data_IF_454960038486
#
_entry.id   IF_454960038486
#
_cell.length_a   1.000
_cell.length_b   1.000
_cell.length_c   1.000
_cell.angle_alpha   90.00
_cell.angle_beta   90.00
_cell.angle_gamma   90.00
#
_symmetry.space_group_name_H-M   'P 1'
#
loop_
_entity.id
_entity.type
_entity.pdbx_description
1 polymer ?
#
# COMPACT_ATOMS: atom_id res chain seq x y z
N UNK A 1 23.97 -9.53 20.81
CA UNK A 1 24.29 -9.19 18.75
C UNK A 1 24.76 -9.92 18.48
N UNK A 2 25.65 -10.89 19.01
CA UNK A 2 26.05 -12.56 17.97
C UNK A 2 24.25 -13.19 17.57
N UNK A 3 24.01 -13.14 18.48
CA UNK A 3 22.69 -14.38 18.26
C UNK A 3 21.83 -13.76 16.93
N UNK A 4 21.73 -12.35 16.94
CA UNK A 4 21.28 -11.85 15.42
C UNK A 4 21.62 -12.01 14.39
N UNK A 5 22.48 -11.95 14.28
CA UNK A 5 23.31 -12.12 13.29
C UNK A 5 23.27 -13.33 12.74
N UNK A 6 23.80 -14.43 13.67
CA UNK A 6 23.13 -16.13 13.44
C UNK A 6 21.92 -16.69 13.14
N UNK A 7 20.91 -15.75 13.44
CA UNK A 7 19.62 -16.20 13.22
C UNK A 7 19.17 -15.54 11.53
N UNK A 8 19.77 -13.88 11.10
CA UNK A 8 19.92 -13.83 10.32
C UNK A 8 20.47 -14.17 9.26
N UNK A 9 21.59 -14.88 9.64
CA UNK A 9 21.99 -15.90 8.32
C UNK A 9 21.49 -17.48 8.57
N UNK A 10 21.15 -17.46 9.63
CA UNK A 10 20.32 -19.48 9.19
C UNK A 10 18.32 -18.86 8.93
N UNK A 11 17.84 -18.10 9.23
CA UNK A 11 16.61 -18.07 9.28
C UNK A 11 15.97 -17.55 7.82
N UNK A 12 15.15 -17.83 6.70
CA UNK A 12 14.66 -17.32 5.83
C UNK A 12 13.76 -16.27 5.59
N UNK A 13 12.69 -16.48 6.87
CA UNK A 13 12.11 -15.66 6.94
C UNK A 13 12.67 -14.04 7.37
N UNK A 14 14.02 -14.15 7.75
CA UNK A 14 14.67 -12.72 8.62
C UNK A 14 15.37 -12.34 7.67
N UNK A 15 15.98 -13.10 6.61
CA UNK A 15 16.59 -12.24 5.32
C UNK A 15 15.80 -11.81 4.62
N UNK A 16 14.13 -12.71 4.30
CA UNK A 16 13.53 -12.18 3.01
C UNK A 16 12.95 -11.10 3.81
N UNK A 17 12.31 -10.28 5.13
CA UNK A 17 12.23 -9.20 5.94
C UNK A 17 13.45 -8.34 5.71
N UNK A 18 14.27 -8.63 6.15
CA UNK A 18 15.45 -7.48 5.79
C UNK A 18 15.59 -7.29 4.29
N UNK A 19 15.72 -8.11 3.21
CA UNK A 19 15.45 -7.98 1.71
C UNK A 19 14.69 -6.68 0.86
N UNK A 20 13.01 -7.23 1.77
CA UNK A 20 12.04 -6.53 1.31
C UNK A 20 11.88 -5.47 1.78
N UNK A 21 12.18 -5.56 3.28
CA UNK A 21 12.88 -3.76 3.74
C UNK A 21 13.30 -2.92 3.37
N UNK A 22 14.50 -3.67 2.00
CA UNK A 22 15.59 -2.92 1.66
C UNK A 22 14.77 -2.38 0.11
N UNK A 23 14.19 -3.38 -0.69
CA UNK A 23 13.08 -2.92 -1.56
C UNK A 23 12.30 -2.23 -1.33
N UNK A 24 11.35 -1.93 -0.51
CA UNK A 24 10.40 -1.20 0.00
C UNK A 24 11.00 0.66 0.14
N UNK A 25 12.16 0.33 0.83
CA UNK A 25 12.69 1.43 0.87
C UNK A 25 13.38 2.43 -0.44
N UNK A 26 13.13 1.59 -1.25
CA UNK A 26 13.68 1.89 -2.78
C UNK A 26 11.96 2.95 -2.92
N UNK A 27 10.90 1.95 -3.16
CA UNK A 27 9.95 2.46 -3.60
C UNK A 27 9.45 3.79 -2.35
N UNK A 28 9.75 3.56 -1.60
CA UNK A 28 8.78 4.74 0.01
C UNK A 28 10.22 6.18 -0.47
N UNK A 29 11.49 6.33 -0.55
CA UNK A 29 12.43 6.97 -0.71
C UNK A 29 11.96 8.08 -2.20
N UNK A 30 11.93 6.99 -3.10
CA UNK A 30 11.25 7.58 -4.42
C UNK A 30 10.01 8.75 -4.47
N UNK A 31 9.09 7.97 -4.36
CA UNK A 31 7.53 8.30 -3.97
C UNK A 31 7.38 9.39 -2.90
N UNK A 32 8.49 9.17 -2.03
CA UNK A 32 7.95 10.09 -1.04
C UNK A 32 8.29 11.24 -1.55
N UNK A 33 9.89 11.72 -2.17
CA UNK A 33 9.86 12.81 -1.96
C UNK A 33 9.22 13.42 -3.49
N UNK A 34 8.43 13.19 -4.09
CA UNK A 34 7.36 13.51 -4.98
C UNK A 34 6.34 13.69 -4.17
N UNK A 35 5.75 13.16 -3.49
CA UNK A 35 4.63 13.04 -2.34
C UNK A 35 4.97 14.97 -1.56
N UNK A 36 6.03 15.04 -1.08
CA UNK A 36 6.12 16.03 -0.17
C UNK A 36 6.71 17.66 -1.26
N UNK A 37 7.17 17.13 -2.10
CA UNK A 37 7.89 18.26 -3.04
C UNK A 37 6.37 18.69 -3.56
N UNK A 38 5.31 17.56 -4.12
CA UNK A 38 4.20 18.33 -4.63
C UNK A 38 3.25 18.94 -3.40
N UNK A 39 3.72 18.73 -2.19
CA UNK A 39 2.41 18.78 -1.01
C UNK A 39 1.33 18.29 -1.22
N UNK A 40 1.55 17.12 -1.75
CA UNK A 40 0.64 15.89 -1.37
C UNK A 40 0.38 15.19 -0.39
N UNK A 41 0.68 15.05 0.65
CA UNK A 41 1.19 14.30 1.57
C UNK A 41 0.03 13.51 2.02
N UNK A 42 -1.29 14.61 2.11
CA UNK A 42 -2.62 13.05 2.41
C UNK A 42 -3.22 12.46 1.60
N UNK A 43 -2.44 12.40 0.50
CA UNK A 43 -2.37 11.12 -0.42
C UNK A 43 -2.67 10.11 0.10
N UNK A 44 -0.96 10.22 0.43
CA UNK A 44 -0.34 8.55 1.18
C UNK A 44 -2.11 7.87 1.97
N UNK A 45 -1.84 8.80 3.07
CA UNK A 45 -2.93 8.27 4.17
C UNK A 45 -4.27 8.09 3.71
N UNK A 46 -4.44 8.76 2.78
CA UNK A 46 -6.13 8.43 2.41
C UNK A 46 -6.39 7.25 1.07
N UNK A 47 -5.04 7.10 0.50
CA UNK A 47 -4.83 5.56 -0.20
C UNK A 47 -4.85 4.56 0.40
N UNK A 48 -4.30 4.34 1.62
CA UNK A 48 -3.43 3.24 2.56
C UNK A 48 -4.93 3.00 3.10
N UNK A 49 -5.93 3.99 3.78
CA UNK A 49 -7.19 3.72 4.55
C UNK A 49 -8.38 3.36 3.65
N UNK A 50 -8.29 4.16 2.01
CA UNK A 50 -9.55 3.55 1.07
C UNK A 50 -9.64 2.27 0.97
N UNK A 51 -7.98 1.62 0.91
CA UNK A 51 -8.02 0.43 0.46
C UNK A 51 -8.33 -0.73 1.19
N UNK A 52 -8.81 -0.63 2.62
CA UNK A 52 -9.26 -1.42 3.27
C UNK A 52 -10.50 -1.50 2.72
N UNK A 53 -11.64 -0.58 2.37
CA UNK A 53 -12.78 -1.01 1.50
C UNK A 53 -12.61 -2.05 0.45
N UNK A 54 -11.76 -2.05 -0.31
CA UNK A 54 -11.40 -3.31 -1.15
C UNK A 54 -11.22 -4.54 -0.88
N UNK A 55 -10.27 -4.48 0.28
CA UNK A 55 -9.73 -5.74 1.46
C UNK A 55 -11.26 -6.46 1.66
N UNK A 56 -11.76 -5.54 2.34
CA UNK A 56 -12.98 -6.05 3.29
C UNK A 56 -13.60 -6.34 2.14
N UNK A 57 -14.28 -5.97 1.46
CA UNK A 57 -15.13 -6.38 -0.13
C UNK A 57 -14.90 -7.71 -1.12
N UNK A 58 -13.60 -7.68 -1.31
CA UNK A 58 -12.93 -9.02 -1.72
C UNK A 58 -12.69 -10.03 -0.71
N UNK A 59 -13.01 -9.68 0.51
CA UNK A 59 -12.41 -11.05 1.44
C UNK A 59 -14.20 -11.79 1.99
N UNK A 60 -15.09 -10.47 1.60
CA UNK A 60 -16.35 -11.14 1.86
C UNK A 60 -16.84 -11.89 0.78
N UNK A 61 -16.49 -11.97 -0.35
CA UNK A 61 -17.17 -12.77 -1.49
C UNK A 61 -15.64 -13.78 -1.80
N UNK A 62 -14.85 -13.99 -0.64
CA UNK A 62 -14.25 -14.93 -0.98
C UNK A 62 -13.03 -15.00 -1.81
N UNK A 63 -12.96 -13.71 -2.29
CA UNK A 63 -11.08 -13.05 -2.90
C UNK A 63 -10.57 -12.92 -2.43
N UNK A 64 -9.06 -13.03 -2.66
CA UNK A 64 -7.82 -12.60 -1.97
C UNK A 64 -7.66 -10.78 -1.83
N UNK A 65 -7.13 -10.47 -0.38
CA UNK A 65 -7.59 -9.57 -0.12
C UNK A 65 -6.66 -8.15 -0.97
N UNK A 66 -5.87 -8.78 -1.05
CA UNK A 66 -4.45 -7.87 -2.09
C UNK A 66 -4.96 -7.48 -3.37
N UNK A 67 -5.88 -8.51 -4.26
CA UNK A 67 -6.65 -7.83 -5.85
C UNK A 67 -7.50 -6.67 -4.93
N UNK A 68 -8.22 -7.20 -4.16
CA UNK A 68 -9.18 -5.87 -4.08
C UNK A 68 -8.44 -4.85 -3.39
N UNK A 69 -7.54 -4.62 -2.65
CA UNK A 69 -6.45 -3.57 -1.91
C UNK A 69 -5.94 -2.68 -3.38
N UNK A 70 -5.40 -3.78 -4.38
CA UNK A 70 -5.07 -3.10 -5.73
C UNK A 70 -5.60 -2.53 -6.86
N UNK A 71 -6.95 -2.97 -6.98
CA UNK A 71 -8.77 -2.16 -7.82
C UNK A 71 -8.76 -1.36 -6.95
N UNK A 72 -9.22 -1.57 -5.51
CA UNK A 72 -9.55 0.07 -4.74
C UNK A 72 -8.21 1.37 -5.13
N UNK A 73 -7.03 0.71 -4.24
CA UNK A 73 -5.82 1.69 -4.87
C UNK A 73 -6.20 2.20 -6.10
N UNK A 74 -5.71 2.01 -7.08
CA UNK A 74 -5.90 2.16 -8.46
C UNK A 74 -7.20 3.08 -8.76
N UNK A 75 -8.55 2.70 -8.44
CA UNK A 75 -9.50 3.77 -8.88
C UNK A 75 -9.66 4.79 -7.75
N UNK A 76 -8.96 4.63 -6.23
CA UNK A 76 -8.92 5.79 -5.74
C UNK A 76 -7.57 6.51 -6.08
N UNK A 77 -6.68 6.39 -6.81
CA UNK A 77 -5.86 7.52 -7.25
C UNK A 77 -6.14 7.88 -8.36
N UNK A 78 -6.67 6.88 -9.67
CA UNK A 78 -7.69 7.81 -10.34
C UNK A 78 -8.20 8.89 -9.95
N UNK A 79 -9.56 8.74 -9.13
CA UNK A 79 -10.45 9.50 -8.86
C UNK A 79 -9.89 10.74 -8.03
N UNK A 80 -9.15 10.93 -7.22
CA UNK A 80 -8.17 11.67 -6.58
C UNK A 80 -7.59 12.65 -8.03
N UNK A 81 -6.71 12.01 -8.82
CA UNK A 81 -6.10 12.29 -9.85
C UNK A 81 -6.68 13.90 -10.71
N UNK A 82 -8.17 12.80 -11.24
CA UNK A 82 -8.90 13.42 -11.77
C UNK A 82 -9.53 14.29 -11.29
N UNK A 83 -10.27 14.54 -9.67
CA UNK A 83 -11.01 15.65 -9.24
C UNK A 83 -9.65 16.79 -9.10
N UNK A 84 -8.56 16.49 -8.55
CA UNK A 84 -7.32 17.09 -8.59
C UNK A 84 -6.86 17.81 -10.04
N UNK A 85 -6.98 17.22 -11.15
CA UNK A 85 -6.84 18.28 -12.41
C UNK A 85 -7.84 19.03 -12.79
N UNK A 86 -9.17 18.57 -12.40
CA UNK A 86 -10.50 19.52 -12.94
C UNK A 86 -10.94 20.28 -11.72
N UNK A 87 -10.80 20.24 -10.36
CA UNK A 87 -11.37 21.43 -9.80
C UNK A 87 -10.54 21.90 -9.16
N UNK A 88 -9.40 22.02 -8.86
CA UNK A 88 -8.10 23.01 -8.20
C UNK A 88 -8.85 23.11 -6.68
N UNK A 89 -9.70 22.51 -6.02
CA UNK A 89 -10.08 23.41 -4.77
C UNK A 89 -10.75 21.77 -3.83
N UNK A 90 -10.18 21.96 -2.94
CA UNK A 90 -10.37 21.03 -1.91
C UNK A 90 -10.39 18.93 -2.47
N UNK A 91 -8.81 19.22 -2.75
CA UNK A 91 -8.22 17.83 -2.94
C UNK A 91 -8.30 17.33 -0.97
N UNK A 92 -8.03 17.75 -0.24
CA UNK A 92 -7.75 17.07 1.30
C UNK A 92 -9.40 16.30 1.40
N UNK A 93 -10.22 17.55 1.23
CA UNK A 93 -11.72 17.21 1.81
C UNK A 93 -12.39 15.80 0.96
N UNK A 94 -11.95 15.70 -0.59
CA UNK A 94 -11.82 14.37 -1.02
C UNK A 94 -11.36 13.14 -0.39
N UNK A 95 -9.82 13.40 -0.03
CA UNK A 95 -8.87 12.63 0.73
C UNK A 95 -9.66 11.96 2.09
N UNK A 96 -10.19 13.10 2.76
CA UNK A 96 -10.64 13.02 4.06
C UNK A 96 -12.16 11.95 3.64
N UNK A 97 -12.86 11.87 2.41
CA UNK A 97 -14.13 11.71 2.13
C UNK A 97 -13.68 10.05 2.28
N UNK A 98 -12.78 9.99 1.00
CA UNK A 98 -12.43 8.29 0.87
C UNK A 98 -12.06 7.81 2.04
N UNK A 99 -10.99 8.28 2.38
CA UNK A 99 -10.67 7.84 3.70
C UNK A 99 -11.81 7.15 4.20
N UNK A 100 -12.83 8.01 4.95
CA UNK A 100 -13.66 7.81 6.04
C UNK A 100 -14.63 6.48 5.15
N UNK A 101 -15.24 7.19 4.36
CA UNK A 101 -15.84 6.04 3.64
C UNK A 101 -15.27 4.39 3.35
N UNK A 102 -13.89 4.64 2.54
CA UNK A 102 -13.31 3.05 2.52
C UNK A 102 -12.52 2.45 3.65
N UNK A 103 -12.83 2.92 4.75
CA UNK A 103 -12.41 2.70 6.70
C UNK A 103 -13.97 1.43 6.74
N UNK A 104 -14.99 2.74 6.56
CA UNK A 104 -16.41 2.33 7.02
C UNK A 104 -16.70 1.05 5.95
N UNK A 105 -16.59 1.27 4.61
CA UNK A 105 -16.61 -0.34 3.99
C UNK A 105 -16.43 -1.31 4.12
N UNK A 106 -14.47 -1.46 4.90
CA UNK A 106 -14.33 -1.82 4.77
C UNK A 106 -14.30 -3.10 6.06
N UNK A 107 -14.89 -2.59 7.14
CA UNK A 107 -15.18 -2.71 8.80
C UNK A 107 -16.47 -3.31 8.36
N UNK A 108 -17.62 -2.91 7.86
CA UNK A 108 -18.55 -3.76 7.37
C UNK A 108 -18.64 -4.49 6.55
N UNK A 109 -17.85 -4.78 5.49
CA UNK A 109 -17.79 -5.85 4.81
C UNK A 109 -17.13 -7.10 5.99
N UNK A 110 -16.03 -6.94 6.54
CA UNK A 110 -14.98 -7.59 7.40
C UNK A 110 -16.18 -8.14 8.81
N UNK A 111 -17.08 -7.31 9.51
CA UNK A 111 -18.06 -7.56 10.27
C UNK A 111 -19.01 -8.63 9.65
N UNK A 112 -19.76 -8.29 8.24
CA UNK A 112 -20.36 -9.12 8.18
C UNK A 112 -20.37 -10.63 7.57
N UNK A 113 -18.62 -10.79 7.69
CA UNK A 113 -18.39 -11.94 6.94
C UNK A 113 -18.14 -13.26 8.61
N UNK A 114 -18.92 -14.41 8.14
CA UNK A 114 -19.13 -15.08 9.28
C UNK A 114 -17.83 -16.01 9.60
N UNK A 115 -17.13 -15.90 10.58
CA UNK A 115 -16.55 -16.82 11.05
C UNK A 115 -15.03 -16.44 11.21
N UNK A 116 -14.66 -15.33 11.28
CA UNK A 116 -13.61 -14.81 10.88
C UNK A 116 -13.07 -13.39 12.08
N UNK A 117 -11.92 -13.53 13.57
CA UNK A 117 -11.13 -12.16 13.53
C UNK A 117 -10.21 -11.92 12.74
N UNK A 118 -10.18 -10.87 11.64
CA UNK A 118 -9.06 -10.44 10.77
C UNK A 118 -8.30 -9.29 11.89
N UNK A 119 -7.29 -9.35 12.31
CA UNK A 119 -6.65 -8.43 12.83
C UNK A 119 -6.04 -7.06 11.73
N UNK A 120 -7.53 -6.38 11.57
CA UNK A 120 -7.15 -5.02 10.65
C UNK A 120 -5.67 -4.54 10.67
N UNK A 121 -5.61 -4.38 12.26
CA UNK A 121 -4.47 -3.87 12.27
C UNK A 121 -3.14 -4.26 11.70
N UNK A 122 -3.03 -5.54 12.02
CA UNK A 122 -1.98 -6.60 11.25
C UNK A 122 -1.90 -6.57 9.83
N UNK A 123 -3.18 -5.98 9.04
CA UNK A 123 -3.49 -5.88 7.84
C UNK A 123 -2.84 -4.17 7.25
N UNK A 124 -3.19 -3.23 8.33
CA UNK A 124 -2.81 -1.98 8.23
C UNK A 124 -1.48 -1.74 8.43
N UNK A 125 -0.79 -2.40 9.01
CA UNK A 125 0.76 -2.14 9.65
C UNK A 125 1.65 -3.18 9.18
N UNK A 126 0.92 -4.43 8.64
CA UNK A 126 1.85 -5.40 7.79
C UNK A 126 2.53 -6.71 8.84
N UNK A 127 3.00 -7.34 8.16
CA UNK A 127 3.89 -8.32 9.31
C UNK A 127 4.89 -8.56 8.87
N UNK A 128 6.28 -8.07 8.69
CA UNK A 128 7.62 -7.95 7.79
C UNK A 128 7.73 -9.45 7.62
N UNK A 129 7.44 -10.14 8.28
CA UNK A 129 8.51 -11.15 9.06
C UNK A 129 7.55 -12.48 8.21
N UNK A 130 6.40 -12.58 7.95
CA UNK A 130 5.13 -13.51 6.86
C UNK A 130 5.66 -13.06 5.62
N UNK A 131 6.17 -12.55 5.16
CA UNK A 131 6.31 -12.16 3.73
C UNK A 131 7.07 -13.12 2.74
N UNK A 132 6.26 -14.00 1.77
CA UNK A 132 6.41 -14.89 1.22
C UNK A 132 7.65 -14.39 -0.09
N UNK A 133 8.28 -15.77 -1.11
CA UNK A 133 9.21 -14.81 -2.07
C UNK A 133 8.53 -14.48 -3.37
N UNK A 134 7.19 -15.02 -3.26
CA UNK A 134 6.54 -14.37 -4.57
C UNK A 134 5.99 -13.39 -4.29
N UNK A 135 5.80 -13.00 -3.07
CA UNK A 135 5.54 -11.23 -2.58
C UNK A 135 7.05 -10.57 -2.95
N UNK A 136 8.42 -10.54 -2.62
CA UNK A 136 9.15 -10.21 -2.84
C UNK A 136 9.56 -10.06 -4.57
N UNK A 137 9.20 -11.21 -5.44
CA UNK A 137 9.10 -10.83 -6.76
C UNK A 137 8.29 -9.87 -7.39
N UNK A 138 7.20 -9.80 -6.89
CA UNK A 138 6.52 -8.39 -7.17
C UNK A 138 6.83 -6.70 -6.52
N UNK A 139 7.48 -6.64 -5.34
CA UNK A 139 7.68 -5.54 -4.78
C UNK A 139 9.23 -5.20 -5.74
N UNK A 140 9.99 -6.29 -6.02
CA UNK A 140 11.21 -6.20 -6.89
C UNK A 140 10.40 -5.58 -8.47
N UNK A 141 9.35 -6.01 -8.73
CA UNK A 141 8.70 -5.90 -10.31
C UNK A 141 8.23 -4.56 -10.17
N UNK A 142 7.67 -3.89 -9.23
CA UNK A 142 6.63 -2.56 -8.70
C UNK A 142 8.18 -1.83 -8.85
N UNK A 143 9.48 -1.73 -7.72
CA UNK A 143 10.41 -0.85 -7.72
C UNK A 143 10.84 -0.76 -9.34
N UNK A 144 11.02 -2.19 -10.09
CA UNK A 144 11.30 -1.97 -11.44
C UNK A 144 10.71 -0.74 -12.09
N UNK A 145 9.39 -0.88 -12.05
CA UNK A 145 8.38 0.07 -12.92
C UNK A 145 8.51 1.22 -12.21
N UNK A 146 8.73 1.73 -10.82
CA UNK A 146 8.78 2.45 -9.96
C UNK A 146 9.68 3.33 -11.10
N UNK A 147 11.03 2.72 -10.43
CA UNK A 147 12.23 3.40 -11.61
C UNK A 147 12.20 3.74 -12.37
N UNK A 148 11.91 2.89 -13.87
CA UNK A 148 11.50 3.37 -15.10
C UNK A 148 10.77 3.99 -15.35
N UNK A 149 9.61 4.22 -14.73
CA UNK A 149 8.80 5.63 -14.81
C UNK A 149 9.49 7.06 -14.37
N UNK A 150 9.87 6.95 -13.41
CA UNK A 150 10.65 7.71 -12.84
C UNK A 150 11.86 8.18 -14.19
N UNK A 151 13.25 7.48 -14.49
CA UNK A 151 13.86 7.68 -15.03
C UNK A 151 13.36 8.55 -17.03
N UNK A 152 12.28 7.48 -17.14
CA UNK A 152 11.52 7.63 -18.73
C UNK A 152 11.28 9.07 -18.37
N UNK A 153 10.28 9.77 -17.20
CA UNK A 153 9.88 10.50 -17.27
C UNK A 153 10.28 11.85 -16.42
N UNK A 154 11.71 11.53 -16.22
CA UNK A 154 12.77 12.24 -15.23
C UNK A 154 13.30 13.10 -16.46
N UNK A 155 12.76 13.45 -17.59
CA UNK A 155 13.30 13.76 -18.79
C UNK A 155 13.12 15.33 -18.21
N UNK A 156 14.79 16.28 -18.63
CA UNK A 156 15.15 17.38 -18.84
C UNK A 156 14.52 18.50 -18.27
N UNK A 157 15.43 19.05 -17.26
CA UNK A 157 15.72 20.15 -17.41
C UNK A 157 17.39 19.66 -17.91
#
# INVERSE_FOLDING_TARGET
>A
MFEFIHVLQSQTFMQNAVIVGLLASVACGVMGTYVVTRRIVFISGGISHTVLGGMGAAYYYGFNPIHGAFVVAIMAALLIGFVSLRYHQHEDTLIGALWAVGMAVGILFIYKTPGYNVDLMSYLFGNILMVKRESMLFVACLDLVIISLVIVFYKRF
#
